data_IF_519827013876
#
_entry.id   IF_519827013876
#
_cell.length_a   1.000
_cell.length_b   1.000
_cell.length_c   1.000
_cell.angle_alpha   90.00
_cell.angle_beta   90.00
_cell.angle_gamma   90.00
#
_symmetry.space_group_name_H-M   'P 1'
#
loop_
_entity.id
_entity.type
_entity.pdbx_description
1 polymer ?
#
# COMPACT_ATOMS: atom_id res chain seq x y z
N UNK A 1 -17.81 -7.68 -10.63
CA UNK A 1 -16.42 -9.07 -10.16
C UNK A 1 -15.35 -8.54 -10.83
N UNK A 2 -14.52 -9.32 -12.00
CA UNK A 2 -13.60 -8.67 -12.39
C UNK A 2 -13.07 -7.10 -12.41
N UNK A 3 -13.86 -6.36 -12.95
CA UNK A 3 -13.48 -4.60 -12.55
C UNK A 3 -12.73 -4.26 -11.30
N UNK A 4 -13.63 -4.90 -10.05
CA UNK A 4 -13.37 -4.38 -8.88
C UNK A 4 -12.11 -4.88 -8.20
N UNK A 5 -11.82 -6.45 -8.74
CA UNK A 5 -10.75 -7.00 -8.74
C UNK A 5 -9.40 -6.07 -9.68
N UNK A 6 -9.57 -5.77 -10.59
CA UNK A 6 -8.64 -5.33 -11.39
C UNK A 6 -8.48 -3.94 -10.94
N UNK A 7 -9.60 -3.20 -10.16
CA UNK A 7 -9.22 -1.63 -9.80
C UNK A 7 -8.37 -2.12 -8.51
N UNK A 8 -9.09 -2.94 -7.62
CA UNK A 8 -8.05 -3.09 -6.43
C UNK A 8 -6.44 -3.35 -6.73
N UNK A 9 -6.55 -3.91 -7.54
CA UNK A 9 -5.00 -4.44 -8.20
C UNK A 9 -4.43 -3.30 -8.34
N UNK A 10 -4.85 -2.47 -9.57
CA UNK A 10 -3.94 -1.47 -9.45
C UNK A 10 -3.91 -0.21 -8.27
N UNK A 11 -4.68 -0.35 -7.77
CA UNK A 11 -4.87 0.49 -6.11
C UNK A 11 -3.43 0.26 -5.22
N UNK A 12 -2.91 -1.02 -5.67
CA UNK A 12 -1.94 -2.07 -4.90
C UNK A 12 -0.76 -1.49 -5.46
N UNK A 13 -0.59 -1.60 -6.44
CA UNK A 13 0.57 -0.61 -7.69
C UNK A 13 0.80 0.75 -7.38
N UNK A 14 -0.33 1.30 -7.36
CA UNK A 14 -0.47 2.90 -8.05
C UNK A 14 -0.14 3.43 -6.28
N UNK A 15 -0.70 2.71 -5.10
CA UNK A 15 -0.08 3.14 -3.72
C UNK A 15 1.30 3.17 -3.58
N UNK A 16 1.93 1.93 -3.50
CA UNK A 16 3.55 1.75 -3.73
C UNK A 16 4.26 2.91 -4.14
N UNK A 17 3.96 3.18 -5.55
CA UNK A 17 4.51 4.02 -6.70
C UNK A 17 4.20 5.48 -6.22
N UNK A 18 2.88 5.85 -5.75
CA UNK A 18 3.21 7.24 -4.74
C UNK A 18 3.92 6.98 -3.77
N UNK A 19 4.17 6.52 -2.66
CA UNK A 19 4.77 6.37 -1.67
C UNK A 19 6.12 5.90 -1.86
N UNK A 20 6.68 5.41 -3.30
CA UNK A 20 7.94 5.27 -3.40
C UNK A 20 8.38 6.74 -4.47
N UNK A 21 7.68 7.30 -5.31
CA UNK A 21 7.75 8.82 -5.88
C UNK A 21 7.83 9.97 -4.69
N UNK A 22 7.21 10.14 -3.43
CA UNK A 22 7.13 10.78 -2.50
C UNK A 22 7.90 10.95 -1.46
N UNK A 23 8.90 9.71 -1.15
CA UNK A 23 9.82 9.40 -0.18
C UNK A 23 11.08 9.35 -1.04
N UNK A 24 11.50 9.21 -2.06
CA UNK A 24 12.36 9.26 -3.17
C UNK A 24 12.29 11.15 -3.33
N UNK A 25 11.36 11.97 -3.50
CA UNK A 25 11.34 13.19 -3.64
C UNK A 25 12.12 13.79 -5.15
N UNK A 26 11.40 13.28 -6.07
CA UNK A 26 12.27 13.35 -7.55
C UNK A 26 11.85 14.51 -8.01
N UNK A 27 12.94 15.01 -8.43
CA UNK A 27 12.41 16.86 -9.34
C UNK A 27 11.93 16.75 -10.05
N UNK A 28 10.40 17.14 -9.92
CA UNK A 28 9.52 17.44 -10.65
C UNK A 28 8.24 16.24 -10.05
N UNK A 29 8.54 15.64 -9.34
CA UNK A 29 7.29 14.81 -9.30
C UNK A 29 5.97 15.12 -8.40
N UNK A 30 4.57 14.90 -8.99
CA UNK A 30 3.83 15.42 -8.37
C UNK A 30 3.84 15.93 -7.33
N UNK A 31 2.67 16.70 -6.19
CA UNK A 31 2.67 17.61 -5.48
C UNK A 31 2.23 15.90 -4.52
N UNK A 32 2.38 16.33 -3.20
CA UNK A 32 1.87 14.97 -2.16
C UNK A 32 -0.04 15.54 -2.21
N UNK A 33 -0.57 14.99 -2.38
CA UNK A 33 -1.97 14.59 -2.46
C UNK A 33 -2.60 13.71 -1.46
N UNK A 34 -2.62 14.20 0.14
CA UNK A 34 -2.64 13.52 0.72
C UNK A 34 -4.43 12.57 0.71
N UNK A 35 -4.74 13.83 0.06
CA UNK A 35 -6.85 13.58 -0.08
C UNK A 35 -6.34 12.34 -0.85
N UNK A 36 -6.17 12.05 -1.61
CA UNK A 36 -6.06 11.48 -3.12
C UNK A 36 -5.27 10.18 -2.59
N UNK A 37 -4.20 10.14 -1.92
CA UNK A 37 -3.77 8.69 -1.29
C UNK A 37 -4.49 8.29 -0.21
N UNK A 38 -4.94 9.23 0.57
CA UNK A 38 -6.07 9.20 1.24
C UNK A 38 -7.54 7.91 0.96
N UNK A 39 -7.90 8.30 -0.08
CA UNK A 39 -9.57 8.00 -0.77
C UNK A 39 -9.22 6.47 -1.40
N UNK A 40 -7.87 5.91 -0.88
CA UNK A 40 -7.55 4.43 -1.22
C UNK A 40 -8.34 3.43 -0.16
N UNK A 41 -8.34 4.28 0.85
CA UNK A 41 -8.81 3.45 2.30
C UNK A 41 -9.87 3.68 2.92
N UNK A 42 -10.16 2.68 3.39
CA UNK A 42 -11.29 2.73 4.12
C UNK A 42 -11.66 3.69 5.69
N UNK A 43 -12.38 4.18 5.91
CA UNK A 43 -12.06 5.54 6.66
C UNK A 43 -12.05 4.10 8.56
N UNK A 44 -12.41 3.15 8.38
CA UNK A 44 -11.99 2.05 9.47
C UNK A 44 -10.04 1.13 9.50
N UNK A 45 -9.89 2.02 8.35
CA UNK A 45 -8.48 1.15 7.69
C UNK A 45 -7.97 1.13 9.03
N UNK A 46 -7.59 -0.65 9.00
CA UNK A 46 -6.43 -1.02 9.99
C UNK A 46 -5.22 -1.67 9.72
N UNK A 47 -3.90 -1.25 9.68
CA UNK A 47 -2.64 -2.20 9.25
C UNK A 47 -2.36 -2.62 10.60
N UNK A 48 -1.76 -3.57 10.45
CA UNK A 48 -0.74 -4.42 11.32
C UNK A 48 0.95 -4.39 10.44
N UNK A 49 1.77 -3.66 11.19
CA UNK A 49 3.14 -3.38 10.68
C UNK A 49 4.04 -4.95 11.02
N UNK A 50 4.90 -4.94 10.16
CA UNK A 50 5.97 -6.25 10.45
C UNK A 50 6.18 -6.13 12.20
N UNK A 51 6.23 -5.42 12.87
CA UNK A 51 6.09 -5.28 13.84
C UNK A 51 5.58 -5.23 15.27
N UNK A 52 4.05 -5.91 14.93
CA UNK A 52 2.98 -6.17 14.80
C UNK A 52 2.21 -5.11 16.02
N UNK A 53 2.67 -4.08 15.38
CA UNK A 53 1.91 -2.41 15.82
C UNK A 53 0.62 -2.45 15.00
N UNK A 54 -0.24 -2.05 15.60
CA UNK A 54 -1.58 -1.93 14.91
C UNK A 54 -1.91 -0.41 14.90
N UNK A 55 -1.84 0.38 13.00
CA UNK A 55 -2.48 1.27 13.06
C UNK A 55 -3.33 1.76 12.28
N UNK A 56 -4.04 3.33 12.67
CA UNK A 56 -5.27 3.42 11.70
C UNK A 56 -4.51 4.15 10.45
N UNK A 57 -5.77 4.63 9.72
CA UNK A 57 -5.30 5.76 8.45
C UNK A 57 -4.98 6.74 8.94
N UNK A 58 -5.06 7.52 10.06
CA UNK A 58 -4.19 8.70 9.84
C UNK A 58 -2.88 8.48 10.36
N UNK A 59 -2.63 7.88 11.14
CA UNK A 59 -0.87 7.28 11.93
C UNK A 59 -0.16 6.76 10.22
N UNK A 60 -0.85 6.19 10.01
CA UNK A 60 0.25 6.04 8.66
C UNK A 60 -0.06 6.78 7.13
N UNK A 61 -0.78 8.06 7.14
CA UNK A 61 -0.77 9.15 6.75
C UNK A 61 0.25 10.46 7.74
N UNK A 62 0.56 10.67 8.65
CA UNK A 62 1.64 10.79 8.95
C UNK A 62 3.07 10.57 8.97
N UNK A 63 2.68 9.08 9.23
CA UNK A 63 3.96 8.43 8.75
C UNK A 63 4.56 8.61 7.14
N UNK A 64 3.86 8.62 6.34
CA UNK A 64 4.10 8.92 4.97
C UNK A 64 4.36 10.50 4.74
N UNK A 65 4.04 11.45 5.44
CA UNK A 65 4.41 13.20 5.47
C UNK A 65 5.86 12.97 6.32
N UNK A 66 6.04 12.33 6.92
CA UNK A 66 7.18 12.35 7.97
C UNK A 66 8.57 11.38 6.88
N UNK A 67 8.36 10.79 5.76
CA UNK A 67 9.18 10.39 4.91
C UNK A 67 8.99 10.65 3.72
N UNK A 68 8.50 11.98 3.43
CA UNK A 68 8.85 12.76 2.27
C UNK A 68 10.27 13.15 2.00
N UNK A 69 10.65 13.10 0.73
CA UNK A 69 11.89 13.53 0.60
C UNK A 69 12.94 12.98 1.08
N UNK A 70 12.91 11.85 2.10
CA UNK A 70 13.98 11.00 3.04
C UNK A 70 14.94 9.89 2.39
N UNK A 71 14.92 9.47 1.41
CA UNK A 71 15.31 8.42 0.96
C UNK A 71 14.97 8.57 -0.74
N UNK A 72 16.33 9.70 -1.37
CA UNK A 72 16.19 9.71 -2.62
C UNK A 72 16.58 8.37 -3.49
N UNK A 73 17.22 7.23 -3.31
CA UNK A 73 17.16 6.47 -3.48
C UNK A 73 16.59 4.85 -3.62
N UNK A 74 14.88 5.27 -3.07
CA UNK A 74 14.43 4.23 -2.59
C UNK A 74 13.98 3.48 -3.99
N UNK A 75 13.77 2.63 -3.49
CA UNK A 75 13.22 1.74 -5.21
C UNK A 75 12.18 0.65 -4.13
N UNK A 76 11.05 0.77 -5.16
CA UNK A 76 9.59 -0.37 -4.46
C UNK A 76 9.03 -1.33 -5.32
N UNK A 77 9.38 -2.62 -5.57
CA UNK A 77 8.62 -3.63 -5.88
C UNK A 77 7.16 -4.37 -5.78
N UNK A 78 6.71 -4.71 -6.51
CA UNK A 78 5.73 -5.46 -5.83
C UNK A 78 5.30 -6.73 -6.86
N UNK A 79 5.83 -8.18 -6.31
CA UNK A 79 6.30 -9.71 -6.92
C UNK A 79 5.33 -10.16 -6.15
N UNK A 80 4.90 -10.90 -7.28
CA UNK A 80 4.05 -12.02 -6.73
C UNK A 80 2.52 -11.83 -6.43
N UNK A 81 2.19 -10.61 -6.60
CA UNK A 81 0.52 -10.37 -6.63
C UNK A 81 -0.22 -11.68 -6.94
N UNK A 82 -1.18 -11.64 -5.95
CA UNK A 82 -2.17 -12.82 -6.08
C UNK A 82 -3.37 -13.12 -5.38
N UNK A 83 -4.14 -12.98 -6.41
CA UNK A 83 -6.17 -12.81 -5.73
C UNK A 83 -6.27 -14.10 -4.92
N UNK A 84 -6.11 -14.13 -4.10
CA UNK A 84 -5.95 -14.95 -2.36
C UNK A 84 -8.13 -15.66 -2.33
N UNK A 85 -8.52 -14.58 -2.74
CA UNK A 85 -10.27 -14.69 -2.95
C UNK A 85 -11.14 -13.71 -3.43
N UNK A 86 -12.00 -13.56 -3.27
CA UNK A 86 -12.96 -13.18 -4.17
C UNK A 86 -14.57 -13.18 -3.78
N UNK A 87 -15.54 -11.97 -3.63
CA UNK A 87 -16.24 -12.25 -3.40
C UNK A 87 -17.31 -11.17 -4.56
N UNK A 88 -18.40 -10.46 -4.35
CA UNK A 88 -18.99 -9.33 -5.06
C UNK A 88 -18.76 -8.20 -4.45
N UNK A 89 -18.28 -8.26 -3.04
CA UNK A 89 -18.12 -7.04 -2.19
C UNK A 89 -16.80 -7.31 -1.47
N UNK A 90 -16.20 -8.11 -1.81
CA UNK A 90 -14.51 -8.27 -0.88
C UNK A 90 -13.50 -8.71 -1.83
N UNK A 91 -12.38 -8.02 -2.05
CA UNK A 91 -11.04 -9.09 -2.57
C UNK A 91 -9.74 -9.05 -1.36
N UNK A 92 -9.11 -10.37 -1.68
CA UNK A 92 -8.16 -10.58 -0.55
C UNK A 92 -6.90 -10.82 -1.44
N UNK A 93 -6.30 -9.94 -1.03
CA UNK A 93 -4.44 -10.50 -1.77
C UNK A 93 -3.59 -10.72 -1.17
N UNK A 94 -2.31 -11.34 -1.32
CA UNK A 94 -0.95 -11.27 -1.01
C UNK A 94 -0.05 -11.23 -2.11
N UNK A 95 0.65 -10.47 -1.75
CA UNK A 95 2.09 -10.07 -2.50
C UNK A 95 3.81 -9.74 -1.42
N UNK A 96 4.56 -9.91 -2.25
CA UNK A 96 5.82 -9.43 -1.19
C UNK A 96 6.29 -8.46 -2.15
N UNK A 97 6.24 -7.02 -1.30
CA UNK A 97 6.73 -5.81 -1.23
C UNK A 97 7.86 -6.25 -1.14
N UNK A 98 9.52 -5.55 -2.00
CA UNK A 98 10.78 -5.55 -2.27
C UNK A 98 10.93 -3.96 -2.29
N UNK A 99 11.67 -3.61 -1.22
CA UNK A 99 12.05 -2.16 -1.00
C UNK A 99 13.68 -2.07 -0.83
N UNK A 100 14.02 -1.34 -1.93
CA UNK A 100 15.95 -1.23 -2.28
C UNK A 100 16.11 0.12 -1.85
N UNK A 101 17.56 0.38 -1.22
CA UNK A 101 18.11 1.80 -1.51
C UNK A 101 20.00 1.35 -1.41
N UNK A 102 20.52 2.38 -1.37
CA UNK A 102 22.11 1.80 -1.61
C UNK A 102 22.66 0.73 -0.33
N UNK A 103 22.07 0.90 0.98
CA UNK A 103 22.68 0.08 1.92
C UNK A 103 21.52 -1.23 2.16
N UNK A 104 20.53 -1.14 1.89
CA UNK A 104 19.57 -2.02 2.21
C UNK A 104 18.26 -2.83 1.33
N UNK A 105 18.61 -4.02 1.42
CA UNK A 105 17.25 -4.58 0.67
C UNK A 105 16.69 -5.17 2.15
N UNK A 106 14.90 -4.88 2.17
CA UNK A 106 13.85 -5.65 2.61
C UNK A 106 12.94 -6.40 2.22
N UNK A 107 12.37 -7.54 2.44
CA UNK A 107 11.42 -7.61 1.97
C UNK A 107 10.06 -8.01 2.93
N UNK A 108 9.08 -8.24 2.21
CA UNK A 108 7.98 -8.54 2.98
C UNK A 108 6.63 -9.17 2.74
N UNK A 109 5.79 -10.19 3.28
CA UNK A 109 4.48 -10.46 2.68
C UNK A 109 4.08 -9.65 3.41
N UNK A 110 3.04 -9.59 2.54
CA UNK A 110 1.79 -8.40 2.28
C UNK A 110 0.47 -9.10 2.43
N UNK A 111 -0.70 -9.25 3.31
CA UNK A 111 -2.16 -9.88 2.63
C UNK A 111 -3.11 -8.10 3.35
N UNK A 112 -3.46 -7.98 1.99
CA UNK A 112 -4.25 -6.81 1.68
C UNK A 112 -5.61 -7.35 1.82
N UNK A 113 -6.65 -6.50 2.25
CA UNK A 113 -8.13 -6.89 2.36
C UNK A 113 -8.71 -5.48 1.84
N UNK A 114 -9.48 -6.14 0.55
CA UNK A 114 -10.34 -4.35 0.04
C UNK A 114 -11.79 -5.30 0.27
N UNK A 115 -12.23 -3.93 0.56
CA UNK A 115 -13.92 -4.12 0.68
C UNK A 115 -14.51 -3.12 -0.44
N UNK A 116 -15.64 -3.12 -1.10
CA UNK A 116 -16.81 -2.53 -2.11
C UNK A 116 -17.31 -1.21 -1.49
N UNK A 117 -16.96 0.15 -1.72
CA UNK A 117 -17.82 0.93 -0.86
C UNK A 117 -19.61 1.06 -1.46
N UNK A 118 -20.06 2.08 -1.53
CA UNK A 118 -21.20 2.33 -2.40
C UNK A 118 -21.61 2.15 -3.43
N UNK A 119 -20.46 3.09 -3.77
CA UNK A 119 -20.31 3.31 -5.53
C UNK A 119 -19.76 2.41 -6.38
N UNK A 120 -19.27 1.20 -5.43
CA UNK A 120 -18.68 -0.10 -6.21
C UNK A 120 -17.02 -0.20 -6.33
N UNK A 121 -16.37 1.10 -5.53
CA UNK A 121 -15.06 1.53 -5.67
C UNK A 121 -14.43 0.68 -4.68
N UNK A 122 -12.84 -0.22 -4.93
CA UNK A 122 -12.24 -0.48 -3.81
C UNK A 122 -12.05 -0.15 -2.50
N UNK A 123 -11.94 0.06 -1.58
CA UNK A 123 -10.95 0.49 -0.31
C UNK A 123 -10.85 -0.36 0.41
N UNK A 124 -9.18 -0.01 0.58
CA UNK A 124 -8.54 -1.00 1.33
C UNK A 124 -8.78 -0.79 3.09
N UNK A 125 -9.23 -2.02 3.39
CA UNK A 125 -10.13 -2.08 4.45
C UNK A 125 -9.36 -2.76 5.81
N UNK A 126 -8.10 -3.52 5.30
CA UNK A 126 -6.85 -4.12 6.68
C UNK A 126 -6.24 -4.41 5.57
N UNK A 127 -4.60 -4.49 6.59
CA UNK A 127 -2.90 -4.52 5.42
C UNK A 127 -2.50 -4.95 6.65
N UNK A 128 -2.15 -6.51 6.85
CA UNK A 128 -1.07 -7.27 7.55
C UNK A 128 0.30 -7.35 6.44
N UNK A 129 1.28 -6.92 7.19
CA UNK A 129 3.15 -7.28 6.97
C UNK A 129 3.73 -7.74 7.48
N UNK A 130 4.56 -9.27 6.92
CA UNK A 130 5.47 -9.97 8.05
C UNK A 130 6.59 -9.49 6.99
N UNK A 131 7.75 -9.53 8.12
CA UNK A 131 8.87 -9.26 7.53
C UNK A 131 9.59 -10.69 6.94
N UNK A 132 9.97 -10.92 5.47
CA UNK A 132 10.67 -12.09 5.25
C UNK A 132 12.88 -12.10 5.89
N UNK A 133 12.50 -12.75 6.29
CA UNK A 133 13.90 -12.79 7.34
C UNK A 133 14.79 -14.13 6.72
N UNK A 134 15.95 -13.67 6.23
CA UNK A 134 16.68 -14.54 5.35
C UNK A 134 17.43 -15.18 6.52
#
# INVERSE_FOLDING_TARGET
MNRFIDTATCDILDLHELVETWVRGAPGAPPVDMEKFLAHFHPEFVMISPAGRRQGREVLAHTIVDAINQRSELDIDIVDLELVHATADVAIFTYEEQRRTQHQFRRRISTATFIRDGEGKPLLRHLQETWIED
#
